data_IF_872150969336
#
_entry.id   IF_872150969336
#
_cell.length_a   1.000
_cell.length_b   1.000
_cell.length_c   1.000
_cell.angle_alpha   90.00
_cell.angle_beta   90.00
_cell.angle_gamma   90.00
#
_symmetry.space_group_name_H-M   'P 1'
#
loop_
_entity.id
_entity.type
_entity.pdbx_description
1 polymer ?
#
# COMPACT_ATOMS: atom_id res chain seq x y z
N UNK A 1 41.96 -69.43 -38.80
CA UNK A 1 41.07 -68.05 -39.07
C UNK A 1 40.09 -68.03 -38.11
N UNK A 2 39.94 -66.86 -37.70
CA UNK A 2 39.15 -65.87 -36.81
C UNK A 2 38.68 -66.77 -35.36
N UNK A 3 38.76 -66.11 -34.09
CA UNK A 3 38.64 -64.90 -33.56
C UNK A 3 39.11 -64.48 -32.25
N UNK A 4 40.01 -64.17 -31.83
CA UNK A 4 40.20 -62.75 -30.82
C UNK A 4 39.18 -63.52 -29.23
N UNK A 5 39.62 -63.73 -27.78
CA UNK A 5 40.65 -63.60 -26.93
C UNK A 5 40.47 -62.26 -26.04
N UNK A 6 40.36 -62.60 -25.40
CA UNK A 6 40.18 -62.82 -24.26
C UNK A 6 40.33 -62.09 -23.07
N UNK A 7 39.55 -61.72 -21.90
CA UNK A 7 39.48 -61.14 -20.60
C UNK A 7 40.70 -61.60 -19.80
N UNK A 8 41.21 -60.04 -18.93
CA UNK A 8 41.54 -60.37 -17.68
C UNK A 8 42.78 -58.84 -16.92
N UNK A 9 41.97 -58.29 -16.22
CA UNK A 9 41.76 -58.68 -14.74
C UNK A 9 42.60 -57.60 -13.82
N UNK A 10 42.14 -56.68 -13.29
CA UNK A 10 43.15 -55.71 -12.01
C UNK A 10 43.76 -56.32 -11.19
N UNK A 11 44.47 -55.36 -11.02
CA UNK A 11 45.05 -55.32 -9.31
C UNK A 11 46.32 -55.21 -8.92
N UNK A 12 46.44 -53.93 -8.68
CA UNK A 12 47.69 -53.94 -7.21
C UNK A 12 49.37 -53.69 -7.46
N UNK A 13 50.12 -52.70 -6.98
CA UNK A 13 49.61 -51.61 -5.96
C UNK A 13 50.93 -50.75 -6.37
N UNK A 14 51.89 -49.45 -5.27
CA UNK A 14 53.05 -49.09 -5.28
C UNK A 14 53.82 -48.70 -5.32
N UNK A 15 54.78 -47.45 -4.88
CA UNK A 15 54.90 -46.05 -4.29
C UNK A 15 55.95 -45.00 -4.90
N UNK A 16 55.83 -43.83 -4.64
CA UNK A 16 56.07 -42.65 -4.34
C UNK A 16 56.88 -41.87 -5.11
N UNK A 17 57.10 -40.51 -5.11
CA UNK A 17 56.77 -39.48 -4.11
C UNK A 17 57.04 -38.23 -4.64
N UNK A 18 56.32 -36.61 -4.47
CA UNK A 18 57.06 -35.48 -4.07
C UNK A 18 55.93 -34.71 -3.61
N UNK A 19 55.47 -34.41 -2.24
CA UNK A 19 54.58 -32.88 -2.28
C UNK A 19 54.66 -31.46 -3.34
N UNK A 20 53.72 -31.13 -3.09
CA UNK A 20 53.80 -29.58 -1.82
C UNK A 20 52.57 -28.66 -2.75
N UNK A 21 51.83 -28.60 -1.77
CA UNK A 21 50.94 -27.17 -1.56
C UNK A 21 49.50 -26.94 -1.93
N UNK A 22 48.11 -26.39 -1.27
CA UNK A 22 47.21 -25.17 -1.35
C UNK A 22 46.56 -24.97 -2.89
N UNK A 23 45.18 -24.78 -2.92
CA UNK A 23 43.89 -23.95 -2.57
C UNK A 23 42.97 -24.63 -2.25
N UNK A 24 42.36 -24.44 -1.13
CA UNK A 24 40.81 -24.89 -0.72
C UNK A 24 40.10 -23.73 -1.22
N UNK A 25 39.85 -24.08 -2.59
CA UNK A 25 38.60 -23.21 -3.15
C UNK A 25 37.20 -24.18 -2.86
N UNK A 26 37.07 -23.55 -1.62
CA UNK A 26 35.55 -23.56 -1.62
C UNK A 26 34.92 -22.44 -2.10
N UNK A 27 33.85 -22.84 -3.38
CA UNK A 27 33.43 -22.32 -3.91
C UNK A 27 32.24 -21.24 -2.72
N UNK A 28 32.59 -20.25 -2.63
CA UNK A 28 31.48 -19.20 -2.61
C UNK A 28 30.66 -19.07 -3.24
N UNK A 29 29.85 -20.37 -2.71
CA UNK A 29 27.68 -19.85 -3.49
C UNK A 29 27.99 -18.45 -3.10
N UNK A 30 27.57 -18.23 -3.75
CA UNK A 30 26.78 -16.34 -4.03
C UNK A 30 25.48 -16.85 -3.17
N UNK A 31 25.35 -17.49 -1.42
CA UNK A 31 23.66 -17.00 -1.08
C UNK A 31 23.33 -15.39 -1.58
N UNK A 32 22.36 -15.95 -2.34
CA UNK A 32 21.11 -14.72 -2.63
C UNK A 32 21.07 -13.41 -1.40
N UNK A 33 21.59 -12.69 -2.12
CA UNK A 33 21.98 -11.28 -1.07
C UNK A 33 20.39 -10.75 -0.77
N UNK A 34 20.05 -10.97 0.55
CA UNK A 34 18.30 -10.36 1.21
C UNK A 34 18.02 -8.94 0.10
N UNK A 35 16.93 -9.06 0.12
CA UNK A 35 16.82 -7.23 -0.67
C UNK A 35 15.94 -6.66 0.55
N UNK A 36 15.92 -5.83 1.41
CA UNK A 36 15.61 -5.06 2.08
C UNK A 36 15.02 -3.56 1.80
N UNK A 37 13.52 -3.33 1.75
CA UNK A 37 13.33 -1.79 1.02
C UNK A 37 12.60 -1.30 2.40
N UNK A 38 12.98 -0.08 2.71
CA UNK A 38 12.52 0.99 3.51
C UNK A 38 12.23 2.00 3.15
N UNK A 39 10.90 3.08 3.89
CA UNK A 39 10.89 4.32 3.64
C UNK A 39 11.97 5.07 4.45
N UNK A 40 12.12 6.33 4.39
CA UNK A 40 12.71 6.99 5.37
C UNK A 40 12.24 7.29 6.67
N UNK A 41 12.76 6.90 8.31
CA UNK A 41 12.19 6.38 9.33
C UNK A 41 12.07 5.14 9.84
N UNK A 42 11.49 4.45 8.76
CA UNK A 42 10.90 3.22 8.97
C UNK A 42 12.21 2.42 9.62
N UNK A 43 11.56 1.57 10.96
CA UNK A 43 12.48 0.24 11.78
C UNK A 43 11.98 -0.91 11.46
N UNK A 44 13.28 -1.90 10.76
CA UNK A 44 12.81 -3.26 10.65
C UNK A 44 13.60 -4.06 11.33
N UNK A 45 13.23 -5.19 11.48
CA UNK A 45 14.25 -6.38 12.68
C UNK A 45 14.33 -7.34 11.81
N UNK A 46 15.85 -7.12 11.31
CA UNK A 46 16.41 -8.19 10.69
C UNK A 46 16.31 -9.53 11.77
N UNK A 47 16.16 -10.94 10.89
CA UNK A 47 16.18 -12.22 11.33
C UNK A 47 17.03 -12.96 10.14
N UNK A 48 18.33 -13.95 11.51
CA UNK A 48 19.04 -14.43 11.18
C UNK A 48 18.08 -16.11 10.43
N UNK A 49 19.04 -16.81 9.56
CA UNK A 49 18.60 -18.00 9.39
C UNK A 49 18.18 -18.79 10.93
N UNK A 50 17.15 -19.66 10.36
CA UNK A 50 16.90 -20.38 11.78
C UNK A 50 18.21 -21.37 11.71
N UNK A 51 19.27 -21.54 13.31
CA UNK A 51 19.71 -22.45 13.33
C UNK A 51 19.94 -22.60 14.69
N UNK A 52 20.38 -23.92 15.04
CA UNK A 52 20.94 -24.17 16.42
C UNK A 52 22.18 -23.64 16.70
N UNK A 53 21.97 -22.64 18.21
CA UNK A 53 23.27 -22.42 18.83
C UNK A 53 23.93 -20.90 18.08
N UNK A 54 23.27 -20.29 16.99
CA UNK A 54 23.53 -18.77 17.33
C UNK A 54 24.07 -17.97 18.20
N UNK A 55 25.25 -17.23 18.00
CA UNK A 55 26.02 -16.65 19.42
C UNK A 55 26.87 -15.43 18.70
N UNK A 56 27.16 -14.90 19.74
CA UNK A 56 29.22 -13.45 19.10
C UNK A 56 27.94 -12.71 17.78
N UNK A 57 26.43 -12.67 17.80
CA UNK A 57 25.96 -11.58 16.69
C UNK A 57 27.12 -10.18 16.73
N UNK A 58 27.83 -10.01 15.84
CA UNK A 58 27.61 -8.32 15.60
C UNK A 58 27.37 -8.01 14.43
N UNK A 59 26.63 -6.81 14.50
CA UNK A 59 25.85 -5.44 13.35
C UNK A 59 26.94 -4.81 13.18
N UNK A 60 26.39 -4.67 11.42
CA UNK A 60 26.79 -3.39 10.85
C UNK A 60 26.50 -3.02 9.86
N UNK A 61 26.55 -1.61 9.45
CA UNK A 61 26.03 -0.87 8.24
C UNK A 61 27.46 -0.07 7.56
N UNK A 62 27.48 -0.62 6.12
CA UNK A 62 27.95 -0.06 5.27
C UNK A 62 27.97 1.65 4.93
N UNK A 63 27.19 2.29 5.31
CA UNK A 63 26.38 3.38 5.24
C UNK A 63 25.47 4.04 6.45
N UNK A 64 25.90 4.34 7.47
CA UNK A 64 24.92 4.12 9.08
C UNK A 64 23.89 5.71 8.74
N UNK A 65 24.46 6.31 7.54
CA UNK A 65 23.77 7.89 7.06
C UNK A 65 22.61 7.34 6.38
N UNK A 66 22.62 6.41 5.34
CA UNK A 66 21.85 5.47 4.55
C UNK A 66 20.47 4.63 5.88
N UNK A 67 21.10 3.67 6.18
CA UNK A 67 20.21 2.90 7.05
C UNK A 67 21.50 2.51 8.37
N UNK A 68 21.07 2.71 9.53
CA UNK A 68 21.68 2.76 10.72
C UNK A 68 21.16 1.17 11.16
N UNK A 69 21.71 0.18 12.25
CA UNK A 69 21.65 -1.32 12.71
C UNK A 69 22.56 -0.75 13.76
N UNK A 70 21.26 -1.40 15.13
CA UNK A 70 21.48 -1.52 16.23
C UNK A 70 22.25 -2.45 16.98
N UNK A 71 22.72 -3.28 17.74
CA UNK A 71 23.03 -4.25 18.45
C UNK A 71 22.56 -5.84 18.45
N UNK A 72 21.19 -5.05 18.27
CA UNK A 72 20.34 -6.22 18.26
C UNK A 72 19.83 -6.54 16.85
N UNK A 73 20.37 -6.39 15.77
CA UNK A 73 19.89 -6.47 14.06
C UNK A 73 18.95 -5.40 14.29
N UNK A 74 18.14 -4.76 14.39
CA UNK A 74 17.39 -3.46 14.59
C UNK A 74 17.60 -2.87 13.35
N UNK A 75 17.09 -2.34 12.05
CA UNK A 75 17.73 -1.45 11.15
C UNK A 75 16.46 0.02 11.57
N UNK A 76 17.12 0.98 11.38
CA UNK A 76 16.30 2.20 10.90
C UNK A 76 16.93 2.87 9.56
N UNK A 77 15.83 2.87 9.10
CA UNK A 77 16.00 3.88 7.57
C UNK A 77 16.26 5.56 7.71
N UNK A 78 17.57 5.97 7.31
CA UNK A 78 18.03 7.24 7.84
C UNK A 78 17.98 8.46 6.86
N UNK A 79 18.80 8.09 5.29
CA UNK A 79 18.08 8.38 4.37
C UNK A 79 17.72 8.03 3.29
N UNK A 80 17.68 8.56 1.92
CA UNK A 80 17.59 8.02 0.56
C UNK A 80 18.47 7.73 0.26
N UNK A 81 18.76 6.52 -0.41
CA UNK A 81 19.98 5.63 -1.24
C UNK A 81 19.39 4.16 -0.85
N UNK A 82 21.03 3.42 -0.76
CA UNK A 82 21.31 1.99 -0.92
C UNK A 82 22.31 1.36 -0.10
N UNK A 83 22.46 0.94 1.01
CA UNK A 83 23.45 0.26 1.85
C UNK A 83 23.28 -1.15 2.05
N UNK A 84 24.19 -1.87 2.36
CA UNK A 84 24.51 -2.94 2.80
C UNK A 84 24.29 -3.09 4.07
N UNK A 85 23.51 -3.85 5.24
CA UNK A 85 23.48 -4.53 6.73
C UNK A 85 24.47 -5.54 6.20
N UNK A 86 25.27 -5.89 7.38
CA UNK A 86 25.86 -7.30 7.81
C UNK A 86 26.10 -7.89 8.73
N UNK A 87 25.75 -8.89 9.11
CA UNK A 87 25.57 -9.56 10.57
C UNK A 87 26.72 -10.92 10.28
N UNK A 88 27.60 -10.50 11.53
CA UNK A 88 28.37 -11.57 11.96
C UNK A 88 28.42 -12.42 13.00
N UNK A 89 28.57 -13.68 13.07
CA UNK A 89 28.19 -14.38 14.23
C UNK A 89 28.42 -16.09 13.41
N UNK A 90 28.02 -16.50 15.08
CA UNK A 90 29.22 -18.10 15.05
C UNK A 90 28.15 -19.25 15.07
N UNK A 91 27.97 -19.87 15.01
CA UNK A 91 27.74 -21.45 14.92
C UNK A 91 28.22 -22.46 15.48
N UNK A 92 28.19 -22.43 16.89
CA UNK A 92 29.87 -23.95 17.42
C UNK A 92 30.95 -22.56 17.23
N UNK A 93 32.12 -23.44 16.65
CA UNK A 93 33.06 -22.77 16.91
C UNK A 93 33.24 -22.02 15.41
N UNK A 94 32.68 -21.74 14.46
CA UNK A 94 32.38 -21.43 13.05
C UNK A 94 32.41 -19.89 12.61
N UNK A 95 32.68 -18.70 12.29
CA UNK A 95 32.40 -17.44 11.34
C UNK A 95 31.42 -17.78 10.41
N UNK A 96 30.16 -16.81 10.32
CA UNK A 96 29.15 -17.17 9.59
C UNK A 96 29.08 -15.43 9.48
N UNK A 97 28.71 -14.86 7.98
CA UNK A 97 27.94 -13.41 7.65
C UNK A 97 26.99 -13.66 6.73
N UNK A 98 25.63 -12.76 6.99
CA UNK A 98 24.60 -13.08 6.45
C UNK A 98 24.39 -11.14 6.03
N UNK A 99 23.94 -11.19 4.93
CA UNK A 99 24.24 -9.56 4.55
C UNK A 99 22.73 -9.43 3.23
N UNK A 100 22.17 -7.96 3.93
CA UNK A 100 20.78 -7.82 3.23
C UNK A 100 21.32 -6.60 2.47
N UNK A 101 20.88 -6.34 1.66
CA UNK A 101 20.92 -5.00 0.58
C UNK A 101 19.87 -3.95 1.22
N UNK A 102 20.16 -3.05 1.47
CA UNK A 102 18.74 -2.24 1.74
C UNK A 102 18.76 -0.97 1.16
N UNK A 103 17.90 -0.78 0.42
CA UNK A 103 17.54 0.23 -0.24
C UNK A 103 16.47 1.53 0.70
N UNK A 104 16.05 2.32 0.74
CA UNK A 104 16.02 3.50 1.32
C UNK A 104 14.98 4.19 0.61
N UNK A 105 13.78 4.37 0.35
CA UNK A 105 13.17 5.35 -0.95
C UNK A 105 12.48 6.59 0.10
N UNK A 106 11.65 7.55 -0.31
CA UNK A 106 10.89 8.86 0.31
C UNK A 106 9.86 7.67 0.42
N UNK A 107 9.63 8.55 1.67
CA UNK A 107 7.82 8.29 2.14
C UNK A 107 7.22 9.39 0.42
N UNK A 108 5.99 8.17 0.37
CA UNK A 108 5.40 8.66 -1.12
C UNK A 108 4.54 10.06 -0.53
N UNK A 109 4.74 11.00 -1.56
CA UNK A 109 4.25 12.13 -1.38
C UNK A 109 2.53 12.62 -0.69
N UNK A 110 1.36 11.82 -1.38
CA UNK A 110 0.54 11.38 -0.34
C UNK A 110 0.84 11.34 0.75
N UNK A 111 1.53 10.13 1.06
CA UNK A 111 1.09 9.85 2.53
C UNK A 111 2.22 10.74 3.57
N UNK A 112 2.74 12.05 2.85
CA UNK A 112 2.84 12.93 4.17
C UNK A 112 1.82 13.71 4.49
N UNK A 113 0.45 13.62 3.89
CA UNK A 113 -0.60 14.43 4.01
C UNK A 113 -1.61 13.89 5.04
N UNK A 114 -1.30 14.11 6.42
CA UNK A 114 -1.73 13.74 7.37
C UNK A 114 -3.34 13.28 7.47
N UNK A 115 -4.16 14.37 6.67
CA UNK A 115 -5.55 14.19 6.88
C UNK A 115 -5.88 13.56 5.28
N UNK A 116 -6.77 13.41 4.99
CA UNK A 116 -7.50 12.62 3.66
C UNK A 116 -8.99 12.97 3.79
N UNK A 117 -9.62 14.42 2.89
CA UNK A 117 -11.09 14.83 2.52
C UNK A 117 -12.05 13.68 1.75
N UNK A 118 -12.38 13.19 3.21
CA UNK A 118 -13.82 12.31 2.68
C UNK A 118 -14.57 12.64 2.07
N UNK A 119 -14.98 11.85 1.06
CA UNK A 119 -16.30 12.22 0.03
C UNK A 119 -16.30 13.77 -0.89
N UNK A 120 -14.72 13.91 -0.89
CA UNK A 120 -14.53 15.13 -1.64
C UNK A 120 -14.31 16.27 -0.69
N UNK A 121 -15.23 16.05 0.91
CA UNK A 121 -14.97 17.07 2.13
C UNK A 121 -16.63 16.98 2.72
N UNK A 122 -16.70 17.64 3.51
CA UNK A 122 -17.84 17.39 4.24
C UNK A 122 -18.44 19.17 4.08
N UNK A 123 -19.55 19.39 4.34
CA UNK A 123 -19.87 20.49 3.70
C UNK A 123 -20.87 21.38 5.17
N UNK A 124 -20.69 22.58 5.03
CA UNK A 124 -21.19 23.38 6.18
C UNK A 124 -21.19 22.52 7.76
N UNK A 125 -20.18 21.51 8.34
CA UNK A 125 -20.33 20.89 9.35
C UNK A 125 -21.49 20.04 9.68
N UNK A 126 -22.08 19.87 8.41
CA UNK A 126 -23.08 18.91 8.84
C UNK A 126 -23.09 18.21 7.88
N UNK A 127 -22.82 18.15 6.57
CA UNK A 127 -23.43 17.40 5.24
C UNK A 127 -22.02 16.30 5.15
N UNK A 128 -22.24 15.30 5.02
CA UNK A 128 -20.44 14.02 4.88
C UNK A 128 -21.30 13.26 3.48
N UNK A 129 -19.98 12.59 3.01
CA UNK A 129 -21.06 11.77 2.03
C UNK A 129 -21.44 12.72 0.40
N UNK A 130 -20.72 13.95 0.35
CA UNK A 130 -21.43 14.64 -0.38
C UNK A 130 -20.85 14.21 -2.09
N UNK A 131 -19.59 13.96 -1.82
CA UNK A 131 -18.98 13.94 -3.42
C UNK A 131 -19.19 15.20 -4.14
N UNK A 132 -19.57 15.88 -3.51
CA UNK A 132 -20.15 17.88 -4.48
C UNK A 132 -18.99 18.37 -4.84
N UNK A 133 -19.05 18.83 -5.68
CA UNK A 133 -17.87 20.19 -6.55
C UNK A 133 -17.47 21.13 -5.81
N UNK A 134 -18.26 21.55 -4.60
CA UNK A 134 -18.13 22.69 -3.46
C UNK A 134 -17.25 22.25 -2.52
N UNK A 135 -17.24 20.57 -2.11
CA UNK A 135 -16.72 19.98 -1.09
C UNK A 135 -15.72 19.89 -1.39
N UNK A 136 -15.23 19.49 -2.76
CA UNK A 136 -13.38 19.41 -3.22
C UNK A 136 -12.92 20.65 -3.20
N UNK A 137 -13.31 21.78 -3.77
CA UNK A 137 -12.56 23.15 -3.91
C UNK A 137 -12.65 23.45 -2.25
N UNK A 138 -13.81 23.67 -1.21
CA UNK A 138 -13.62 23.76 -0.09
C UNK A 138 -12.44 22.90 0.82
N UNK A 139 -12.19 21.40 0.16
CA UNK A 139 -11.09 21.09 1.23
C UNK A 139 -9.35 21.77 0.66
N UNK A 140 -9.45 21.70 -0.64
CA UNK A 140 -7.92 22.45 -1.16
C UNK A 140 -7.96 23.85 -0.49
N UNK A 141 -8.72 24.58 -0.42
CA UNK A 141 -8.87 25.95 0.25
C UNK A 141 -8.29 26.16 1.53
N UNK A 142 -8.89 24.36 2.26
CA UNK A 142 -8.79 24.09 4.05
C UNK A 142 -6.95 23.66 3.62
N UNK A 143 -6.62 23.38 2.92
CA UNK A 143 -4.91 22.94 2.75
C UNK A 143 -5.20 21.46 2.36
N UNK A 144 -6.30 20.88 2.45
CA UNK A 144 -5.94 18.88 1.57
C UNK A 144 -5.24 18.80 0.38
N UNK A 145 -4.38 17.91 0.72
CA UNK A 145 -3.44 17.67 -0.69
C UNK A 145 -3.69 16.10 -1.20
N UNK A 146 -4.58 15.67 -0.18
CA UNK A 146 -5.17 14.14 -0.05
C UNK A 146 -6.25 13.75 -0.09
N UNK A 147 -7.38 13.27 -1.32
CA UNK A 147 -9.31 13.50 -1.04
C UNK A 147 -9.42 12.47 -1.52
N UNK A 148 -10.15 11.82 -0.91
CA UNK A 148 -11.08 10.77 -0.99
C UNK A 148 -12.16 11.13 -2.28
N UNK A 149 -12.64 10.20 -2.76
CA UNK A 149 -14.40 10.25 -3.50
C UNK A 149 -14.20 8.81 -3.74
N UNK A 150 -15.54 8.08 -3.46
CA UNK A 150 -16.50 7.49 -4.33
C UNK A 150 -16.94 7.67 -5.62
N UNK A 151 -16.03 6.66 -6.17
CA UNK A 151 -16.48 6.33 -7.78
C UNK A 151 -17.42 5.23 -8.30
N UNK A 152 -18.37 5.10 -8.91
CA UNK A 152 -19.53 4.66 -9.52
C UNK A 152 -19.80 4.85 -10.80
N UNK A 153 -20.38 2.96 -11.34
CA UNK A 153 -20.86 3.56 -12.85
C UNK A 153 -22.66 3.68 -12.35
N UNK A 154 -23.17 4.07 -13.97
CA UNK A 154 -24.30 4.61 -13.67
C UNK A 154 -24.90 3.90 -14.73
N UNK A 155 -26.07 3.54 -14.96
CA UNK A 155 -26.96 2.35 -15.37
C UNK A 155 -26.35 2.67 -16.99
N UNK A 156 -25.78 3.58 -17.66
CA UNK A 156 -25.60 4.12 -18.95
C UNK A 156 -23.54 4.06 -18.88
N UNK A 157 -23.61 3.02 -18.00
CA UNK A 157 -21.85 3.17 -17.87
C UNK A 157 -20.80 4.32 -17.90
N UNK A 158 -21.55 5.48 -17.11
CA UNK A 158 -20.33 6.26 -17.19
C UNK A 158 -20.32 6.87 -15.84
N UNK A 159 -18.72 7.30 -15.43
CA UNK A 159 -18.28 7.18 -13.75
C UNK A 159 -18.72 8.38 -13.46
N UNK A 160 -19.17 8.37 -12.08
CA UNK A 160 -20.15 9.65 -11.28
C UNK A 160 -19.16 9.64 -9.89
N UNK A 161 -18.89 10.82 -9.33
CA UNK A 161 -18.54 10.44 -7.82
C UNK A 161 -19.74 10.29 -6.72
N UNK A 162 -20.36 9.09 -6.33
CA UNK A 162 -21.53 9.04 -5.31
C UNK A 162 -20.92 8.24 -4.31
N UNK A 163 -21.72 8.16 -3.60
CA UNK A 163 -21.83 6.83 -2.38
C UNK A 163 -22.82 5.83 -2.34
N UNK A 164 -23.11 5.61 -3.59
CA UNK A 164 -23.49 4.51 -4.66
C UNK A 164 -25.19 4.28 -4.40
N UNK A 165 -26.07 3.50 -5.25
CA UNK A 165 -27.30 3.52 -5.14
C UNK A 165 -28.54 2.94 -4.53
N UNK A 166 -27.73 3.02 -2.99
CA UNK A 166 -28.08 2.84 -1.87
C UNK A 166 -29.25 3.41 -1.74
N UNK A 167 -30.62 3.43 -0.88
CA UNK A 167 -31.82 4.29 -0.69
C UNK A 167 -30.99 5.46 0.62
N UNK A 168 -29.83 5.06 1.35
CA UNK A 168 -29.11 6.32 2.24
C UNK A 168 -28.72 6.75 0.96
N UNK A 169 -28.10 6.77 -0.05
CA UNK A 169 -27.26 7.44 -1.26
C UNK A 169 -28.28 8.75 -1.62
N UNK A 170 -29.75 7.98 -1.99
CA UNK A 170 -30.61 9.08 -2.07
C UNK A 170 -31.73 9.69 -1.02
N UNK A 171 -30.88 9.16 -0.24
CA UNK A 171 -31.18 10.68 0.92
C UNK A 171 -30.29 11.79 0.82
N UNK A 172 -29.20 11.71 0.15
CA UNK A 172 -28.51 12.71 0.03
C UNK A 172 -28.51 13.79 -1.52
N UNK A 173 -29.69 13.00 -2.46
CA UNK A 173 -29.82 13.89 -3.75
C UNK A 173 -31.52 14.36 -3.63
N UNK A 174 -32.44 14.15 -2.82
CA UNK A 174 -33.67 14.08 -2.59
C UNK A 174 -34.48 13.42 -3.52
N UNK A 175 -34.12 13.05 -4.47
CA UNK A 175 -34.49 12.03 -5.54
C UNK A 175 -35.57 11.00 -5.27
N UNK A 176 -36.67 10.18 -4.91
CA UNK A 176 -37.14 9.35 -4.48
C UNK A 176 -36.55 7.98 -4.58
N UNK A 177 -36.27 6.85 -3.80
CA UNK A 177 -35.49 6.17 -4.53
C UNK A 177 -36.45 5.36 -4.63
N UNK A 178 -35.84 4.05 -5.94
CA UNK A 178 -36.47 3.58 -6.57
C UNK A 178 -35.98 1.98 -6.80
N UNK A 179 -36.80 1.08 -5.59
CA UNK A 179 -35.91 -0.30 -5.81
C UNK A 179 -36.25 -1.33 -7.09
N UNK A 180 -36.95 -1.06 -7.97
CA UNK A 180 -37.09 -1.53 -8.83
C UNK A 180 -35.70 -1.40 -9.97
N UNK A 181 -35.35 0.24 -10.17
CA UNK A 181 -34.38 0.58 -10.70
C UNK A 181 -33.50 2.00 -10.01
N UNK A 182 -32.47 1.04 -9.12
CA UNK A 182 -32.03 2.03 -8.69
C UNK A 182 -30.76 2.82 -8.62
N UNK A 183 -30.54 2.67 -10.29
CA UNK A 183 -28.98 3.22 -10.76
C UNK A 183 -29.83 4.29 -11.12
N UNK A 184 -29.28 5.51 -11.39
CA UNK A 184 -29.36 6.72 -12.16
C UNK A 184 -28.55 6.33 -13.18
N UNK A 185 -29.13 6.98 -14.38
CA UNK A 185 -28.64 7.20 -15.82
C UNK A 185 -27.74 8.67 -15.60
N UNK A 186 -26.65 8.42 -16.12
CA UNK A 186 -25.51 9.80 -16.05
C UNK A 186 -26.19 11.23 -16.03
N UNK A 187 -27.23 11.12 -17.23
CA UNK A 187 -27.92 12.64 -17.25
C UNK A 187 -28.70 13.09 -15.86
N UNK A 188 -29.42 11.34 -15.56
CA UNK A 188 -30.48 12.06 -14.10
C UNK A 188 -29.75 12.70 -12.97
N UNK A 189 -28.51 11.76 -12.91
CA UNK A 189 -27.62 11.72 -11.44
C UNK A 189 -26.89 13.84 -11.98
N UNK A 190 -26.25 14.12 -13.02
CA UNK A 190 -25.74 15.29 -12.94
C UNK A 190 -26.66 16.26 -13.10
N UNK A 191 -28.07 15.95 -13.47
CA UNK A 191 -29.03 16.89 -13.47
C UNK A 191 -29.90 17.12 -11.74
N UNK A 192 -29.35 16.32 -11.33
CA UNK A 192 -29.37 16.21 -9.57
C UNK A 192 -28.56 17.72 -8.64
N UNK A 193 -29.08 17.62 -7.64
CA UNK A 193 -27.93 18.93 -6.57
C UNK A 193 -28.26 17.80 -5.25
N UNK A 194 -26.77 17.25 -5.06
CA UNK A 194 -26.90 17.10 -3.68
C UNK A 194 -27.13 18.39 -2.46
N UNK A 195 -27.68 17.11 -1.88
CA UNK A 195 -28.76 18.49 -0.15
C UNK A 195 -29.66 19.26 -1.13
N UNK A 196 -29.77 19.59 -2.50
CA UNK A 196 -30.30 20.46 -3.36
C UNK A 196 -29.84 21.73 -3.50
N UNK A 197 -28.92 21.59 -3.43
CA UNK A 197 -28.24 23.26 -3.48
C UNK A 197 -27.08 22.49 -4.45
N UNK A 198 -26.14 21.50 -4.00
CA UNK A 198 -24.16 21.36 -4.41
C UNK A 198 -24.16 20.46 -5.56
N UNK A 199 -23.36 20.82 -6.81
CA UNK A 199 -22.99 19.89 -7.88
C UNK A 199 -22.31 19.17 -7.52
N UNK A 200 -23.12 18.23 -8.73
CA UNK A 200 -22.54 16.70 -8.60
C UNK A 200 -21.31 16.50 -9.50
N UNK A 201 -20.27 15.64 -9.44
CA UNK A 201 -18.96 15.35 -9.86
C UNK A 201 -19.15 14.24 -10.47
N UNK A 202 -18.23 14.23 -11.74
CA UNK A 202 -18.22 13.03 -13.08
C UNK A 202 -16.76 12.85 -12.85
N UNK A 203 -15.78 11.72 -13.29
CA UNK A 203 -14.60 11.23 -13.46
C UNK A 203 -14.08 12.35 -14.07
N UNK A 204 -14.78 13.18 -15.27
CA UNK A 204 -14.12 14.30 -16.15
C UNK A 204 -13.39 15.31 -15.29
N UNK A 205 -14.31 15.78 -14.74
CA UNK A 205 -14.59 16.44 -13.41
C UNK A 205 -13.02 16.27 -12.43
N UNK A 206 -12.84 15.14 -11.90
CA UNK A 206 -11.90 14.87 -11.40
C UNK A 206 -10.32 15.18 -11.99
N UNK A 207 -9.90 14.65 -13.12
CA UNK A 207 -9.16 14.63 -14.40
C UNK A 207 -8.44 15.90 -14.13
N UNK A 208 -9.61 16.90 -14.81
CA UNK A 208 -9.45 18.41 -15.07
C UNK A 208 -9.32 19.61 -13.97
N UNK A 209 -9.67 18.85 -12.70
CA UNK A 209 -9.09 19.46 -11.52
C UNK A 209 -7.47 19.12 -10.85
N UNK A 210 -7.57 18.00 -11.40
CA UNK A 210 -6.18 17.20 -11.40
C UNK A 210 -5.12 17.69 -12.00
N UNK A 211 -5.24 18.10 -13.00
CA UNK A 211 -4.14 19.13 -14.01
C UNK A 211 -4.04 20.47 -13.34
N UNK A 212 -5.20 21.03 -13.38
CA UNK A 212 -5.22 22.17 -12.52
C UNK A 212 -4.25 22.45 -11.25
N UNK A 213 -4.71 21.70 -10.79
CA UNK A 213 -4.01 20.97 -9.17
C UNK A 213 -2.93 20.22 -9.25
N UNK A 214 -1.81 20.42 -9.45
CA UNK A 214 -0.95 19.28 -10.01
C UNK A 214 0.07 18.81 -8.53
N UNK A 215 -0.49 19.40 -7.34
CA UNK A 215 -0.09 18.66 -5.74
C UNK A 215 -0.85 17.92 -5.11
N UNK A 216 -1.92 17.88 -5.82
CA UNK A 216 -3.42 17.37 -5.18
C UNK A 216 -3.12 15.56 -5.90
N UNK A 217 -3.64 14.73 -4.25
CA UNK A 217 -3.89 13.46 -4.78
C UNK A 217 -5.17 12.66 -4.62
N UNK A 218 -5.41 11.57 -4.91
CA UNK A 218 -7.42 11.30 -5.20
C UNK A 218 -7.04 9.67 -4.34
N UNK A 219 -7.51 9.13 -4.05
CA UNK A 219 -8.43 7.76 -3.13
C UNK A 219 -9.33 7.94 -3.88
N UNK A 220 -9.39 6.63 -4.65
CA UNK A 220 -10.84 6.39 -5.10
C UNK A 220 -11.46 5.06 -5.07
N UNK A 221 -12.17 5.23 -3.96
CA UNK A 221 -13.24 4.12 -3.51
C UNK A 221 -14.24 3.70 -4.36
N UNK A 222 -14.29 2.69 -5.14
CA UNK A 222 -14.86 2.28 -6.09
C UNK A 222 -16.38 1.09 -5.89
N UNK A 223 -16.49 1.26 -4.40
CA UNK A 223 -17.72 0.60 -4.05
C UNK A 223 -18.30 -0.70 -4.68
N UNK A 224 -17.27 -1.57 -4.94
CA UNK A 224 -17.66 -3.08 -5.17
C UNK A 224 -16.98 -3.79 -4.83
N UNK A 225 -16.87 -5.12 -5.15
CA UNK A 225 -16.59 -6.29 -4.34
C UNK A 225 -16.12 -7.43 -4.89
N UNK A 226 -16.57 -7.63 -6.17
CA UNK A 226 -16.69 -8.36 -6.86
C UNK A 226 -15.61 -8.16 -8.27
N UNK A 227 -14.90 -9.03 -9.12
CA UNK A 227 -13.72 -8.51 -9.77
C UNK A 227 -14.54 -8.46 -11.13
N UNK A 228 -15.57 -8.79 -11.68
CA UNK A 228 -16.15 -8.78 -13.29
C UNK A 228 -16.23 -7.05 -13.17
N UNK A 229 -17.16 -6.37 -12.23
CA UNK A 229 -17.48 -4.63 -11.81
C UNK A 229 -15.97 -4.36 -11.46
N UNK A 230 -15.25 -4.78 -11.19
CA UNK A 230 -13.71 -3.88 -10.73
C UNK A 230 -13.04 -4.00 -12.24
N UNK A 231 -12.80 -5.20 -12.92
CA UNK A 231 -12.28 -4.58 -14.62
C UNK A 231 -12.94 -3.69 -15.15
N UNK A 232 -14.59 -3.84 -15.34
CA UNK A 232 -15.35 -2.51 -16.01
C UNK A 232 -15.10 -1.38 -15.72
N UNK A 233 -14.95 -1.09 -14.50
CA UNK A 233 -15.23 -0.13 -13.62
C UNK A 233 -13.49 1.02 -14.20
N UNK A 234 -12.29 0.38 -13.39
CA UNK A 234 -11.03 0.23 -13.99
C UNK A 234 -11.09 0.40 -15.26
N UNK A 235 -10.86 0.01 -16.51
CA UNK A 235 -11.39 0.04 -17.90
C UNK A 235 -12.19 1.69 -17.93
N UNK A 236 -13.31 1.98 -17.38
CA UNK A 236 -13.40 3.60 -17.85
C UNK A 236 -12.62 4.31 -16.97
N UNK A 237 -12.13 4.11 -15.65
CA UNK A 237 -11.29 4.93 -14.89
C UNK A 237 -10.18 5.24 -15.77
N UNK A 238 -9.38 4.69 -16.53
CA UNK A 238 -8.42 4.90 -17.25
C UNK A 238 -8.49 4.85 -18.88
N UNK A 239 -9.98 5.36 -19.29
CA UNK A 239 -10.56 5.93 -20.25
C UNK A 239 -10.73 7.44 -19.86
N UNK A 240 -10.92 7.43 -18.75
CA UNK A 240 -11.42 9.04 -18.14
C UNK A 240 -10.16 9.55 -18.07
N UNK A 241 -8.87 9.13 -17.35
CA UNK A 241 -7.91 9.56 -17.82
C UNK A 241 -6.77 9.38 -18.72
N UNK A 242 -7.64 9.35 -19.86
CA UNK A 242 -6.93 9.12 -21.21
C UNK A 242 -5.93 10.03 -21.73
N UNK A 243 -6.37 11.40 -21.52
CA UNK A 243 -6.34 13.13 -22.11
C UNK A 243 -4.88 12.95 -20.83
N UNK A 244 -4.28 13.03 -19.78
CA UNK A 244 -3.26 12.51 -19.59
C UNK A 244 -2.75 11.27 -18.46
N UNK A 245 -2.42 10.47 -18.88
CA UNK A 245 -2.25 9.30 -18.00
C UNK A 245 -1.00 9.30 -16.88
N UNK A 246 -0.20 10.25 -17.02
CA UNK A 246 0.19 10.33 -15.59
C UNK A 246 -0.24 11.02 -14.62
N UNK A 247 -1.64 11.26 -14.54
CA UNK A 247 -2.35 11.55 -13.38
C UNK A 247 -2.49 10.76 -12.74
N UNK A 248 -2.77 9.03 -13.23
CA UNK A 248 -2.73 8.33 -12.65
C UNK A 248 -1.68 7.40 -11.54
N UNK A 249 -0.66 8.59 -11.72
CA UNK A 249 0.61 8.06 -10.79
C UNK A 249 0.07 9.03 -9.37
N UNK A 250 -0.50 9.25 -9.46
CA UNK A 250 -1.49 10.58 -8.03
C UNK A 250 -2.70 10.02 -7.59
N UNK A 251 -2.88 8.80 -7.99
CA UNK A 251 -3.91 8.22 -7.33
C UNK A 251 -4.04 7.03 -6.28
N UNK A 252 -4.22 6.75 -5.33
CA UNK A 252 -4.45 5.44 -4.49
C UNK A 252 -5.58 4.73 -4.96
N UNK A 253 -5.45 3.39 -5.63
CA UNK A 253 -7.21 2.94 -5.93
C UNK A 253 -7.59 1.77 -5.05
N UNK A 254 -8.67 2.51 -3.94
CA UNK A 254 -8.60 1.28 -3.02
C UNK A 254 -9.51 -0.21 -3.53
N UNK A 255 -9.05 -1.23 -2.73
CA UNK A 255 -9.80 -2.70 -2.98
C UNK A 255 -10.40 -3.09 -1.84
N UNK A 256 -11.74 -3.49 -1.39
CA UNK A 256 -12.47 -3.95 -0.36
C UNK A 256 -12.00 -5.69 -0.48
N UNK A 257 -11.28 -6.40 -1.65
CA UNK A 257 -11.74 -7.54 -1.84
C UNK A 257 -10.01 -8.16 -2.07
N UNK A 258 -9.62 -9.42 -2.28
CA UNK A 258 -8.51 -10.02 -3.35
C UNK A 258 -9.33 -10.10 -4.80
N UNK A 259 -10.78 -10.40 -4.89
CA UNK A 259 -10.69 -10.46 -6.03
C UNK A 259 -11.55 -9.03 -6.91
N UNK A 260 -11.31 -8.00 -6.03
CA UNK A 260 -11.14 -6.67 -6.38
C UNK A 260 -10.07 -6.48 -7.22
N UNK A 261 -9.06 -6.24 -6.10
CA UNK A 261 -7.76 -6.26 -6.13
C UNK A 261 -7.51 -6.68 -7.53
N UNK A 262 -7.03 -8.00 -8.22
CA UNK A 262 -6.82 -8.53 -8.82
C UNK A 262 -7.68 -8.42 -10.07
N UNK A 263 -9.06 -7.84 -10.05
CA UNK A 263 -9.45 -7.14 -11.02
C UNK A 263 -8.97 -5.84 -11.91
N UNK A 264 -8.76 -4.95 -10.74
CA UNK A 264 -7.95 -3.83 -10.99
C UNK A 264 -6.88 -3.87 -11.65
N UNK A 265 -5.83 -4.56 -10.80
CA UNK A 265 -4.74 -4.71 -11.49
C UNK A 265 -4.71 -5.56 -12.64
N UNK A 266 -5.50 -6.44 -13.31
CA UNK A 266 -5.53 -6.80 -14.76
C UNK A 266 -5.73 -6.07 -15.82
N UNK A 267 -6.53 -4.85 -15.17
CA UNK A 267 -6.34 -3.15 -16.52
C UNK A 267 -5.53 -2.46 -16.27
N UNK A 268 -5.00 -2.02 -15.16
CA UNK A 268 -4.20 -0.88 -14.79
C UNK A 268 -3.69 -1.41 -13.47
N UNK A 269 -2.25 -1.44 -13.46
CA UNK A 269 -1.02 -1.30 -12.73
C UNK A 269 -0.97 -0.35 -12.28
N UNK A 270 -1.88 0.60 -10.63
CA UNK A 270 -1.40 1.71 -10.29
C UNK A 270 -0.71 1.76 -9.44
N UNK A 271 0.10 2.93 -8.84
CA UNK A 271 1.38 3.41 -8.68
C UNK A 271 0.85 2.98 -6.66
N UNK A 272 -0.13 2.99 -6.15
CA UNK A 272 -0.79 3.27 -5.03
C UNK A 272 -1.68 2.29 -5.15
N UNK A 273 -1.76 0.90 -3.96
CA UNK A 273 -2.89 0.60 -3.81
C UNK A 273 -3.44 0.84 -2.52
N UNK A 274 -4.82 0.66 -1.54
CA UNK A 274 -5.13 0.31 -0.40
C UNK A 274 -6.09 -0.81 -0.86
N UNK A 275 -5.71 -1.94 0.64
CA UNK A 275 -6.56 -2.54 0.72
C UNK A 275 -7.64 -2.15 1.87
N UNK A 276 -8.81 -2.20 1.47
CA UNK A 276 -9.96 -1.66 2.99
C UNK A 276 -10.26 -3.14 3.82
N UNK A 277 -10.23 -3.18 4.95
CA UNK A 277 -10.57 -4.12 6.17
C UNK A 277 -11.95 -3.84 6.49
N UNK A 278 -12.72 -4.73 6.01
CA UNK A 278 -13.96 -4.50 6.27
C UNK A 278 -14.04 -5.02 8.13
N UNK A 279 -14.91 -4.52 9.08
CA UNK A 279 -14.96 -5.07 10.24
C UNK A 279 -15.13 -6.44 10.82
N UNK A 280 -15.98 -7.57 9.59
CA UNK A 280 -16.06 -8.57 9.53
C UNK A 280 -14.86 -9.72 9.74
N UNK A 281 -14.21 -8.85 8.77
CA UNK A 281 -12.52 -9.79 8.68
C UNK A 281 -11.63 -8.81 9.19
N UNK A 282 -11.68 -8.37 10.36
CA UNK A 282 -10.68 -7.90 11.48
C UNK A 282 -9.83 -9.12 12.02
N UNK A 283 -10.56 -10.02 12.39
CA UNK A 283 -10.09 -10.96 13.23
C UNK A 283 -8.70 -12.09 12.21
N UNK A 284 -8.88 -11.84 10.67
CA UNK A 284 -7.64 -12.14 10.15
C UNK A 284 -6.82 -11.42 9.31
N UNK A 285 -6.60 -9.91 10.22
CA UNK A 285 -5.81 -9.27 9.48
C UNK A 285 -4.41 -9.83 9.75
N UNK A 286 -3.70 -10.69 10.36
CA UNK A 286 -2.59 -11.08 10.29
C UNK A 286 -2.23 -11.71 8.53
N UNK A 287 -3.04 -12.27 8.41
CA UNK A 287 -3.30 -13.00 6.98
C UNK A 287 -3.25 -11.40 5.74
N UNK A 288 -4.01 -10.90 6.27
CA UNK A 288 -4.72 -9.65 5.18
C UNK A 288 -2.85 -9.05 4.88
N UNK A 289 -2.32 -8.76 6.01
CA UNK A 289 -1.08 -8.18 6.19
C UNK A 289 -0.07 -8.77 5.48
N UNK A 290 -0.01 -10.09 5.33
CA UNK A 290 0.85 -10.85 4.59
C UNK A 290 0.47 -10.78 3.59
N UNK A 291 -0.68 -10.93 2.71
CA UNK A 291 -1.10 -10.99 1.51
C UNK A 291 -0.88 -9.66 0.96
N UNK A 292 -1.18 -8.37 1.69
CA UNK A 292 -1.49 -7.04 1.06
C UNK A 292 0.44 -6.78 0.82
N UNK A 293 1.56 -7.42 1.56
CA UNK A 293 2.80 -7.55 1.58
C UNK A 293 3.21 -7.41 0.14
N UNK A 294 3.00 -9.12 0.20
CA UNK A 294 3.16 -9.84 -0.79
C UNK A 294 2.74 -9.49 -2.45
N UNK A 295 1.72 -8.09 -1.97
CA UNK A 295 1.29 -7.75 -3.45
C UNK A 295 1.28 -6.30 -3.13
N UNK A 296 2.44 -5.82 -2.51
CA UNK A 296 3.15 -4.42 -2.31
C UNK A 296 1.75 -3.09 -2.39
N UNK A 297 1.20 -3.46 -1.41
CA UNK A 297 -0.12 -2.72 -1.19
C UNK A 297 0.74 -1.65 -0.71
N UNK A 298 0.13 -0.50 -0.04
CA UNK A 298 0.90 0.75 -0.28
C UNK A 298 -0.01 0.74 1.45
N UNK A 299 -1.16 1.09 1.23
CA UNK A 299 -2.11 1.03 2.68
C UNK A 299 -2.89 0.33 3.15
N UNK A 300 -2.83 -0.01 3.99
CA UNK A 300 -4.25 -0.58 5.02
C UNK A 300 -5.32 -0.01 5.62
N UNK A 301 -6.50 0.14 5.43
CA UNK A 301 -7.47 1.11 6.42
C UNK A 301 -8.03 -0.30 6.89
N UNK A 302 -8.73 0.67 8.11
CA UNK A 302 -9.20 0.47 9.33
C UNK A 302 -10.34 0.94 9.81
N UNK A 303 -11.50 0.78 9.93
CA UNK A 303 -12.41 1.47 10.56
C UNK A 303 -12.05 1.88 11.91
N UNK A 304 -12.30 3.18 12.51
CA UNK A 304 -12.30 3.82 13.88
C UNK A 304 -12.62 2.82 14.85
N UNK A 305 -13.57 2.33 14.70
CA UNK A 305 -14.26 1.27 16.11
C UNK A 305 -13.25 0.21 16.03
N UNK A 306 -12.82 -0.39 14.94
CA UNK A 306 -12.19 -1.69 15.02
C UNK A 306 -10.50 -1.21 15.08
N UNK A 307 -9.91 -0.24 15.10
CA UNK A 307 -8.68 -0.15 15.12
C UNK A 307 -7.86 -0.34 16.23
N UNK A 308 -6.92 -1.16 16.28
CA UNK A 308 -5.82 -1.25 17.87
C UNK A 308 -4.81 -0.77 17.57
N UNK A 309 -3.95 -0.09 19.01
CA UNK A 309 -2.52 -0.12 18.69
C UNK A 309 -1.95 -1.60 18.28
N UNK A 310 -2.08 -2.58 18.56
CA UNK A 310 -1.80 -3.67 17.75
C UNK A 310 -1.44 -3.88 16.03
N UNK A 311 -2.83 -4.00 15.93
CA UNK A 311 -2.52 -3.82 14.53
C UNK A 311 -2.10 -2.49 13.88
N UNK A 312 -1.86 -1.35 14.24
CA UNK A 312 -0.97 0.13 13.77
C UNK A 312 0.37 -0.69 13.55
N UNK A 313 0.75 -1.46 14.90
CA UNK A 313 2.38 -1.74 14.74
C UNK A 313 2.24 -2.50 14.02
N UNK A 314 1.43 -3.35 13.81
CA UNK A 314 1.45 -5.06 13.19
C UNK A 314 1.65 -4.40 11.18
N UNK A 315 1.11 -3.38 11.25
CA UNK A 315 1.01 -3.16 9.47
C UNK A 315 2.21 -2.33 9.84
N UNK A 316 2.37 -1.27 10.01
CA UNK A 316 3.95 -0.67 10.52
C UNK A 316 5.06 -1.31 9.72
N UNK A 317 5.22 -2.33 10.81
CA UNK A 317 6.29 -3.11 11.01
C UNK A 317 6.56 -4.25 9.51
N UNK A 318 5.37 -4.08 8.70
CA UNK A 318 5.10 -4.57 7.31
C UNK A 318 5.43 -3.60 6.38
N UNK A 319 5.96 -2.35 6.56
CA UNK A 319 6.50 -1.15 5.61
C UNK A 319 5.15 -0.93 4.91
N UNK A 320 4.08 -0.47 5.35
CA UNK A 320 3.06 -0.06 4.74
C UNK A 320 2.09 1.02 5.81
N UNK A 321 1.71 1.78 4.95
CA UNK A 321 0.70 2.76 6.10
C UNK A 321 -0.67 2.39 6.76
N UNK A 322 -0.88 3.42 7.38
CA UNK A 322 -2.15 3.16 8.15
C UNK A 322 -3.38 4.21 7.83
N UNK A 323 -4.29 3.76 7.29
CA UNK A 323 -5.40 5.30 7.05
C UNK A 323 -6.40 4.44 8.18
N UNK A 324 -7.06 5.43 8.87
CA UNK A 324 -8.35 4.83 9.48
C UNK A 324 -9.62 5.95 9.24
N UNK A 325 -10.85 5.70 9.23
CA UNK A 325 -11.96 6.21 8.23
C UNK A 325 -13.01 5.93 9.36
N UNK A 326 -13.93 6.72 9.07
CA UNK A 326 -14.03 8.60 9.45
C UNK A 326 -13.52 8.95 10.52
N UNK A 327 -13.09 9.57 10.93
CA UNK A 327 -12.44 10.28 12.27
C UNK A 327 -13.15 11.78 12.27
N UNK A 328 -14.12 12.37 12.65
CA UNK A 328 -14.07 13.72 13.17
C UNK A 328 -14.05 13.78 14.34
N UNK A 329 -13.29 13.72 15.14
CA UNK A 329 -13.40 13.89 17.00
C UNK A 329 -11.90 14.20 16.78
N UNK A 330 -12.04 15.57 16.91
CA UNK A 330 -10.03 16.21 16.84
C UNK A 330 -9.50 15.58 17.88
N UNK A 331 -9.72 15.16 18.87
CA UNK A 331 -9.08 14.27 19.95
C UNK A 331 -8.89 13.39 19.91
N UNK A 332 -9.68 11.94 18.96
CA UNK A 332 -9.35 10.55 18.63
C UNK A 332 -8.38 10.59 17.69
N UNK A 333 -8.56 12.06 16.55
CA UNK A 333 -7.57 11.95 15.54
C UNK A 333 -6.04 12.24 15.81
N UNK A 334 -5.96 13.08 17.05
CA UNK A 334 -4.88 13.35 17.80
C UNK A 334 -3.78 11.99 17.90
N UNK A 335 -5.05 11.68 18.78
CA UNK A 335 -4.26 9.97 19.54
C UNK A 335 -4.30 9.13 18.64
N UNK A 336 -4.91 8.68 17.70
CA UNK A 336 -4.52 7.57 16.55
C UNK A 336 -3.18 8.07 15.48
N UNK A 337 -3.33 9.68 15.65
CA UNK A 337 -1.45 10.19 15.08
C UNK A 337 -1.10 9.69 15.96
N UNK A 338 -0.70 10.10 17.17
CA UNK A 338 0.12 9.59 18.49
C UNK A 338 0.40 8.19 18.18
N UNK A 339 -0.42 7.27 18.11
CA UNK A 339 -0.21 6.36 18.18
C UNK A 339 0.51 5.18 16.64
N UNK A 340 0.28 6.23 15.73
CA UNK A 340 1.11 5.88 14.53
C UNK A 340 0.36 5.81 13.82
N UNK A 341 -0.61 6.20 13.57
CA UNK A 341 -1.46 6.24 12.42
C UNK A 341 -1.27 6.78 11.34
N UNK A 342 -0.52 6.90 9.89
CA UNK A 342 -0.46 7.85 8.56
C UNK A 342 -1.33 8.84 8.51
N UNK A 343 -2.51 8.44 8.43
CA UNK A 343 -3.47 9.16 7.65
C UNK A 343 -4.77 8.81 8.19
N UNK A 344 -5.46 10.03 8.54
CA UNK A 344 -7.02 10.42 8.72
C UNK A 344 -7.87 10.82 7.77
N UNK A 345 -8.69 10.34 7.69
CA UNK A 345 -9.91 10.23 6.81
C UNK A 345 -11.18 11.11 7.72
N UNK A 346 -11.32 12.05 6.89
CA UNK A 346 -12.43 12.83 7.74
C UNK A 346 -13.27 13.77 7.01
N UNK A 347 -14.62 13.85 7.73
CA UNK A 347 -15.06 15.24 7.27
C UNK A 347 -14.93 16.76 7.14
N UNK A 348 -14.29 16.82 8.01
CA UNK A 348 -14.49 17.92 8.81
C UNK A 348 -12.91 18.86 9.43
N UNK A 349 -12.03 17.90 10.23
CA UNK A 349 -10.90 18.14 10.91
C UNK A 349 -10.41 18.80 9.52
N UNK A 350 -9.60 20.05 10.34
CA UNK A 350 -8.58 20.73 9.79
C UNK A 350 -6.97 20.73 10.04
N UNK A 351 -6.30 20.88 9.09
CA UNK A 351 -4.72 21.38 10.09
C UNK A 351 -4.68 21.77 11.22
N UNK A 352 -5.37 23.12 10.92
CA UNK A 352 -4.95 23.95 12.47
C UNK A 352 -5.72 22.97 13.66
N UNK A 353 -6.74 22.33 13.24
CA UNK A 353 -7.66 21.59 14.96
C UNK A 353 -6.47 20.18 15.57
N UNK A 354 -5.45 20.25 14.75
CA UNK A 354 -4.12 19.61 14.63
C UNK A 354 -3.13 20.14 15.73
N UNK A 355 -3.13 20.89 15.82
CA UNK A 355 -2.27 22.14 16.03
C UNK A 355 -1.59 21.94 17.32
#
# INVERSE_FOLDING_TARGET
MKKIASLLLICILIILQISIINVKTLAIESKAQNKLSLIVEEVSQLQLPKAKRICNEKWSSANSKIAAVNKNGQVTAVSIGKTDVTCSYKIGNKDYKYNWSVTVNNVPEPFKYKLVAHALGGLENKYTYSNALEGLEQSTKNGYKFIETDIILTADDRLVCSHGWSKFSYTQTGVPYNAENPIMTYDQFMNTKIQGKYTTVDASTIVEYMKEHKDVYFNLDLRILDRETAIETTEKIVQAFNSDKELLDRVLIQAGSKEMYEGINSVYHFKYYEYFVESDKIKDIPSIIKWCKSKHIAVVSIFEGDITNKMIKEVKQNGMCVLTHTVDDVNAAQKLLKSGVDLICTNFITYADLK
#
